data_IF_970949186840
#
_entry.id   IF_970949186840
#
_cell.length_a   1.000
_cell.length_b   1.000
_cell.length_c   1.000
_cell.angle_alpha   90.00
_cell.angle_beta   90.00
_cell.angle_gamma   90.00
#
_symmetry.space_group_name_H-M   'P 1'
#
loop_
_entity.id
_entity.type
_entity.pdbx_description
1 polymer ?
#
# COMPACT_ATOMS: atom_id res chain seq x y z
N UNK A 1 16.32 -13.25 12.99
CA UNK A 1 15.23 -12.25 13.08
C UNK A 1 15.72 -11.67 11.28
N UNK A 2 14.67 -11.79 10.18
CA UNK A 2 14.48 -11.28 9.11
C UNK A 2 14.66 -9.80 8.91
N UNK A 3 16.34 -9.73 8.16
CA UNK A 3 16.38 -8.10 8.07
C UNK A 3 15.90 -8.03 5.93
N UNK A 4 14.96 -7.31 5.90
CA UNK A 4 14.51 -7.65 4.47
C UNK A 4 15.57 -6.29 3.83
N UNK A 5 15.90 -6.75 2.71
CA UNK A 5 16.37 -5.13 1.84
C UNK A 5 15.43 -4.55 1.69
N UNK A 6 15.63 -2.95 1.86
CA UNK A 6 14.93 -2.21 2.02
C UNK A 6 15.50 -1.32 0.72
N UNK A 7 14.30 -0.69 0.14
CA UNK A 7 14.13 -0.12 -1.35
C UNK A 7 13.05 1.24 -1.24
N UNK A 8 13.87 2.41 -1.24
CA UNK A 8 13.24 3.75 -0.93
C UNK A 8 12.34 4.38 -2.29
N UNK A 9 11.56 4.82 -2.31
CA UNK A 9 10.95 4.84 -3.70
C UNK A 9 10.43 6.31 -3.68
N UNK A 10 10.04 7.25 -4.60
CA UNK A 10 9.53 8.83 -4.65
C UNK A 10 8.31 8.61 -5.48
N UNK A 11 7.21 9.39 -5.12
CA UNK A 11 6.25 9.08 -6.12
C UNK A 11 5.79 10.30 -6.69
N UNK A 12 5.66 11.01 -7.71
CA UNK A 12 5.42 12.23 -8.48
C UNK A 12 4.29 12.35 -8.86
N UNK A 13 2.82 13.01 -8.54
CA UNK A 13 1.58 12.88 -9.29
C UNK A 13 2.15 13.69 -10.50
N UNK A 14 1.66 12.84 -11.42
CA UNK A 14 1.68 13.56 -13.67
C UNK A 14 0.31 14.20 -13.16
N UNK A 15 0.01 15.13 -14.32
CA UNK A 15 -0.55 16.09 -15.02
C UNK A 15 -2.13 15.37 -15.57
N UNK A 16 -1.67 13.66 -15.68
CA UNK A 16 -2.61 13.28 -16.53
C UNK A 16 -3.22 12.70 -15.28
N UNK A 17 -2.85 12.31 -14.21
CA UNK A 17 -3.53 11.82 -12.82
C UNK A 17 -2.51 10.14 -12.73
N UNK A 18 -1.95 9.72 -13.61
CA UNK A 18 -0.82 8.98 -13.46
C UNK A 18 0.01 9.56 -12.25
N UNK A 19 1.12 8.12 -11.78
CA UNK A 19 2.15 8.21 -10.74
C UNK A 19 3.20 8.23 -11.43
N UNK A 20 4.43 8.87 -11.25
CA UNK A 20 5.77 8.42 -11.32
C UNK A 20 6.21 8.40 -10.44
N UNK A 21 6.79 6.53 -10.13
CA UNK A 21 7.22 6.14 -8.52
C UNK A 21 8.90 6.11 -9.38
N UNK A 22 10.01 6.92 -8.90
CA UNK A 22 11.31 6.32 -8.63
C UNK A 22 12.23 6.17 -7.58
N UNK A 23 12.66 4.79 -7.81
CA UNK A 23 13.48 3.83 -6.75
C UNK A 23 14.45 4.70 -6.44
N UNK A 24 15.30 4.30 -5.54
CA UNK A 24 16.53 4.92 -5.19
C UNK A 24 17.77 3.75 -6.19
N UNK A 25 17.19 2.59 -6.27
CA UNK A 25 18.01 2.20 -6.96
C UNK A 25 18.02 2.26 -8.64
N UNK A 26 17.41 3.29 -9.02
CA UNK A 26 17.72 3.89 -10.54
C UNK A 26 16.60 3.36 -11.22
N UNK A 27 15.39 2.27 -10.52
CA UNK A 27 14.07 1.49 -11.32
C UNK A 27 13.31 3.15 -11.68
N UNK A 28 12.55 2.74 -12.80
CA UNK A 28 11.32 3.84 -12.39
C UNK A 28 10.66 2.85 -13.02
N UNK A 29 8.90 3.27 -12.77
CA UNK A 29 7.73 2.88 -12.66
C UNK A 29 6.55 3.84 -12.89
N UNK A 30 5.73 3.72 -13.71
CA UNK A 30 4.40 4.97 -13.86
C UNK A 30 3.61 3.68 -13.46
N UNK A 31 2.61 4.96 -12.66
CA UNK A 31 1.12 3.67 -12.19
C UNK A 31 0.19 4.21 -12.62
N UNK A 32 -0.78 3.87 -12.83
CA UNK A 32 -2.28 4.17 -13.32
C UNK A 32 -3.75 3.72 -12.88
N UNK A 33 -4.77 4.14 -12.02
CA UNK A 33 -5.87 3.64 -11.10
C UNK A 33 -6.42 3.12 -12.69
N UNK A 34 -7.35 2.06 -12.50
CA UNK A 34 -8.10 1.69 -13.90
C UNK A 34 -9.54 2.27 -13.61
N UNK A 35 -9.65 3.37 -14.38
CA UNK A 35 -11.01 4.35 -14.22
C UNK A 35 -11.44 4.89 -13.06
N UNK A 36 -12.39 4.66 -12.30
CA UNK A 36 -12.80 5.15 -11.04
C UNK A 36 -12.54 3.91 -10.17
N UNK A 37 -12.12 2.75 -10.07
CA UNK A 37 -11.73 1.75 -9.20
C UNK A 37 -10.57 2.32 -8.61
N UNK A 38 -10.73 2.57 -7.23
CA UNK A 38 -9.66 2.69 -6.30
C UNK A 38 -8.51 1.48 -5.87
N UNK A 39 -9.02 0.55 -6.69
CA UNK A 39 -8.31 -0.62 -5.62
C UNK A 39 -7.49 -1.38 -7.21
N UNK A 40 -7.47 -1.21 -8.49
CA UNK A 40 -6.47 -1.50 -9.33
C UNK A 40 -5.72 -0.57 -9.70
N UNK A 41 -4.42 -0.69 -10.09
CA UNK A 41 -3.79 -0.40 -10.67
C UNK A 41 -2.86 -0.93 -11.79
N UNK A 42 -2.71 -0.01 -13.29
CA UNK A 42 -1.77 -1.11 -13.71
C UNK A 42 -0.75 0.13 -14.03
N UNK A 43 0.50 -0.92 -13.81
CA UNK A 43 1.97 -0.53 -13.82
C UNK A 43 2.83 -0.93 -14.86
N UNK A 44 3.64 -0.11 -15.41
CA UNK A 44 4.52 -0.60 -16.38
C UNK A 44 6.24 0.18 -15.68
N UNK A 45 7.29 -0.52 -16.19
CA UNK A 45 8.35 0.01 -15.54
C UNK A 45 9.48 0.30 -16.68
N UNK A 46 10.26 1.15 -16.06
CA UNK A 46 11.46 1.08 -17.34
C UNK A 46 12.48 -0.09 -18.22
N UNK A 47 12.28 -0.94 -17.49
CA UNK A 47 12.82 -2.38 -17.71
C UNK A 47 11.84 -3.04 -18.99
N UNK A 48 10.92 -2.52 -19.22
CA UNK A 48 9.39 -2.78 -19.97
C UNK A 48 8.90 -4.06 -19.30
N UNK A 49 8.96 -4.23 -17.94
CA UNK A 49 7.97 -5.13 -17.35
C UNK A 49 6.40 -4.42 -17.08
N UNK A 50 5.68 -4.83 -17.10
CA UNK A 50 4.22 -4.35 -16.52
C UNK A 50 3.63 -5.54 -16.17
N UNK A 51 2.36 -4.87 -15.06
CA UNK A 51 1.03 -5.64 -14.84
C UNK A 51 0.02 -4.88 -13.96
N UNK A 52 -0.54 -5.78 -13.22
CA UNK A 52 -1.22 -4.78 -12.53
C UNK A 52 -1.24 -5.07 -10.47
N UNK A 53 -1.57 -4.42 -9.85
CA UNK A 53 -1.55 -4.18 -8.44
C UNK A 53 -2.87 -4.24 -8.34
N UNK A 54 -3.63 -5.23 -7.31
CA UNK A 54 -4.47 -5.17 -6.59
C UNK A 54 -4.96 -5.08 -5.70
N UNK A 55 -5.28 -4.18 -4.90
CA UNK A 55 -5.83 -3.99 -3.20
C UNK A 55 -7.03 -5.14 -2.87
N UNK A 56 -6.39 -6.16 -2.42
CA UNK A 56 -7.07 -7.30 -1.76
C UNK A 56 -7.85 -7.12 -0.03
N UNK A 57 -8.50 -6.61 0.63
CA UNK A 57 -9.06 -6.22 1.65
C UNK A 57 -8.58 -4.65 2.14
N UNK A 58 -7.55 -4.86 3.36
CA UNK A 58 -7.36 -3.37 3.60
C UNK A 58 -5.72 -3.31 3.74
N UNK A 59 -4.88 -4.44 3.44
CA UNK A 59 -3.52 -4.65 3.78
C UNK A 59 -2.75 -5.46 2.95
N UNK A 60 -3.80 -6.33 1.90
CA UNK A 60 -3.02 -7.15 1.06
C UNK A 60 -3.15 -6.49 -0.51
N UNK A 61 -1.81 -6.34 -1.05
CA UNK A 61 -1.62 -6.23 -2.52
C UNK A 61 -1.37 -7.13 -3.37
N UNK A 62 -2.15 -7.57 -4.12
CA UNK A 62 -1.89 -8.85 -4.95
C UNK A 62 -1.26 -8.38 -6.74
N UNK A 63 -0.21 -8.60 -6.99
CA UNK A 63 0.54 -7.72 -8.03
C UNK A 63 0.44 -8.99 -9.23
N UNK A 64 0.13 -9.13 -10.28
CA UNK A 64 -0.05 -10.24 -11.45
C UNK A 64 0.89 -9.29 -12.18
N UNK A 65 1.87 -10.10 -12.95
CA UNK A 65 2.80 -9.55 -13.84
C UNK A 65 1.98 -9.43 -15.55
N UNK A 66 2.57 -9.24 -16.55
CA UNK A 66 1.78 -9.37 -17.71
C UNK A 66 2.10 -11.03 -18.70
N UNK A 67 2.85 -11.80 -17.42
CA UNK A 67 3.06 -13.11 -18.56
C UNK A 67 2.25 -13.93 -17.10
N UNK A 68 1.35 -13.18 -16.22
CA UNK A 68 0.33 -14.21 -15.32
C UNK A 68 0.62 -14.25 -14.02
N UNK A 69 2.30 -14.05 -13.67
CA UNK A 69 2.65 -14.28 -12.24
C UNK A 69 2.06 -13.57 -11.45
N UNK A 70 1.82 -14.14 -10.19
CA UNK A 70 1.02 -13.42 -9.26
C UNK A 70 2.23 -13.49 -7.78
N UNK A 71 2.47 -12.33 -7.21
CA UNK A 71 2.84 -11.99 -5.67
C UNK A 71 2.06 -11.16 -4.95
N UNK A 72 2.41 -11.51 -3.78
CA UNK A 72 1.66 -10.70 -3.06
C UNK A 72 2.59 -9.79 -1.66
N UNK A 73 2.25 -8.68 -1.67
CA UNK A 73 2.73 -7.57 -0.69
C UNK A 73 1.58 -7.38 0.39
N UNK A 74 2.31 -7.03 1.27
CA UNK A 74 1.31 -6.70 2.73
C UNK A 74 2.10 -5.30 2.52
N UNK A 75 0.81 -4.94 2.67
CA UNK A 75 1.00 -2.88 3.45
C UNK A 75 1.16 -3.42 4.85
N UNK A 76 1.87 -2.79 5.67
CA UNK A 76 2.30 -2.40 7.00
C UNK A 76 2.21 -0.79 7.76
N UNK A 77 1.52 -0.09 6.78
CA UNK A 77 0.94 1.57 6.68
C UNK A 77 2.48 2.55 6.57
N UNK A 78 2.35 3.72 6.62
CA UNK A 78 3.15 4.27 6.70
C UNK A 78 3.75 4.89 5.45
N UNK A 79 3.76 4.05 4.12
CA UNK A 79 3.96 3.93 3.13
C UNK A 79 4.80 2.92 3.03
N UNK A 80 4.83 1.55 3.18
CA UNK A 80 5.74 0.50 3.61
C UNK A 80 4.79 -0.44 3.51
N UNK A 81 6.13 -1.75 2.14
CA UNK A 81 4.90 -2.77 1.45
C UNK A 81 6.01 -3.96 2.05
N UNK A 82 5.92 -4.86 2.62
CA UNK A 82 6.61 -5.96 2.33
C UNK A 82 6.18 -6.70 1.32
N UNK A 83 7.05 -7.42 0.60
CA UNK A 83 7.11 -8.14 -0.53
C UNK A 83 7.79 -10.17 -0.23
N UNK A 84 7.74 -10.74 -0.81
CA UNK A 84 8.48 -12.03 -1.07
C UNK A 84 9.24 -12.44 0.18
N UNK A 85 7.63 -12.40 0.86
CA UNK A 85 7.87 -13.20 2.45
C UNK A 85 9.06 -12.25 3.66
N UNK A 86 9.30 -10.93 3.36
CA UNK A 86 9.40 -10.15 4.05
C UNK A 86 11.54 -10.44 3.25
N UNK A 87 11.16 -10.38 2.04
CA UNK A 87 12.61 -10.39 1.62
C UNK A 87 12.80 -9.06 1.38
N UNK A 88 11.86 -8.31 0.83
CA UNK A 88 12.00 -6.65 0.15
C UNK A 88 11.10 -6.17 0.96
N UNK A 89 11.51 -4.81 1.82
CA UNK A 89 10.56 -3.62 2.22
C UNK A 89 10.72 -2.79 1.28
N UNK A 90 9.86 -2.16 0.52
CA UNK A 90 9.21 -1.21 -0.22
C UNK A 90 8.94 -0.10 0.78
N UNK A 91 9.71 1.29 0.97
CA UNK A 91 9.53 2.35 1.59
C UNK A 91 8.76 3.99 0.39
N UNK A 92 8.04 4.13 0.73
CA UNK A 92 7.68 5.55 0.17
C UNK A 92 8.20 6.75 1.01
N UNK A 93 9.41 7.73 0.49
CA UNK A 93 10.32 8.27 0.60
C UNK A 93 9.40 9.94 -0.07
N UNK A 94 8.68 9.98 -0.18
CA UNK A 94 7.88 10.89 -0.56
C UNK A 94 7.34 12.26 0.59
N UNK A 95 7.96 13.25 0.53
CA UNK A 95 6.77 13.98 1.49
C UNK A 95 5.81 14.58 1.06
N UNK A 96 4.79 13.94 0.96
CA UNK A 96 3.71 14.94 0.69
C UNK A 96 3.77 16.42 1.83
N UNK A 97 3.60 17.73 0.91
CA UNK A 97 3.91 18.32 1.50
C UNK A 97 2.51 18.88 2.33
N UNK A 98 2.88 19.16 3.54
CA UNK A 98 2.00 18.98 4.34
C UNK A 98 2.62 18.99 6.10
N UNK A 99 1.62 19.05 7.03
CA UNK A 99 2.50 18.82 8.53
C UNK A 99 2.78 17.07 8.52
N UNK A 100 2.18 16.14 8.12
CA UNK A 100 2.78 15.16 7.99
C UNK A 100 4.06 14.33 6.95
N UNK A 101 3.89 15.86 6.51
CA UNK A 101 6.33 15.20 5.80
C UNK A 101 7.15 15.49 6.49
N UNK A 102 6.56 16.04 7.82
CA UNK A 102 8.35 15.49 8.67
C UNK A 102 8.63 14.44 9.60
N UNK A 103 7.55 13.73 9.19
CA UNK A 103 7.53 12.67 10.16
C UNK A 103 8.09 11.10 9.00
N UNK A 104 7.69 11.00 8.10
CA UNK A 104 8.48 9.90 7.30
C UNK A 104 9.56 9.81 6.54
N UNK A 105 10.51 10.82 6.91
CA UNK A 105 11.77 11.19 6.75
C UNK A 105 12.80 10.60 8.00
N UNK A 106 12.22 10.06 8.71
CA UNK A 106 13.23 10.06 10.22
C UNK A 106 13.08 8.43 10.33
N UNK A 107 12.22 7.83 10.13
CA UNK A 107 12.35 6.29 10.34
C UNK A 107 12.71 5.49 9.29
N UNK A 108 14.24 5.52 9.15
CA UNK A 108 14.96 3.96 8.80
C UNK A 108 14.46 2.99 9.45
N UNK A 109 14.91 2.15 8.94
CA UNK A 109 14.44 0.76 9.64
C UNK A 109 15.04 0.39 11.05
N UNK A 110 15.60 0.90 11.85
CA UNK A 110 16.12 0.90 13.17
C UNK A 110 15.14 0.30 14.11
N UNK A 111 13.82 0.47 13.97
CA UNK A 111 12.72 0.16 15.39
C UNK A 111 11.42 -0.90 14.63
N UNK A 112 11.45 -1.57 13.58
CA UNK A 112 10.21 -2.61 13.37
C UNK A 112 10.78 -3.93 13.26
N UNK A 113 10.67 -4.23 14.30
CA UNK A 113 10.51 -5.73 14.41
C UNK A 113 9.39 -6.41 13.59
N UNK A 114 10.08 -6.82 12.22
CA UNK A 114 8.75 -7.77 10.90
C UNK A 114 8.63 -8.73 11.69
N UNK A 115 7.76 -9.07 12.47
CA UNK A 115 7.23 -10.41 13.11
C UNK A 115 6.36 -11.13 12.39
N UNK A 116 6.20 -12.50 12.23
CA UNK A 116 5.66 -13.35 11.18
C UNK A 116 4.10 -13.15 10.89
N UNK A 117 3.70 -11.94 11.56
CA UNK A 117 1.97 -11.79 11.04
C UNK A 117 2.13 -10.84 10.38
N UNK A 118 3.43 -10.30 9.88
CA UNK A 118 3.29 -8.97 8.86
C UNK A 118 3.60 -9.38 7.19
N UNK A 119 4.14 -10.63 7.40
CA UNK A 119 4.66 -11.83 6.14
C UNK A 119 3.28 -11.59 5.07
N UNK A 120 3.70 -11.34 4.04
CA UNK A 120 2.70 -11.28 2.96
C UNK A 120 2.44 -12.78 2.72
N UNK A 121 1.48 -13.11 2.31
CA UNK A 121 0.90 -14.99 1.78
C UNK A 121 1.76 -15.26 0.63
N UNK A 122 2.24 -16.67 0.50
CA UNK A 122 3.01 -16.99 -0.53
C UNK A 122 1.82 -17.16 -1.85
N UNK A 123 0.70 -17.78 -1.79
CA UNK A 123 -0.57 -18.01 -2.66
C UNK A 123 -1.92 -18.14 -1.60
N UNK A 124 -2.62 -17.26 -2.54
CA UNK A 124 -4.24 -17.35 -2.09
C UNK A 124 -5.15 -18.09 -3.39
N UNK A 125 -6.27 -18.79 -2.58
CA UNK A 125 -7.20 -19.34 -3.71
C UNK A 125 -7.71 -18.38 -4.25
N UNK A 126 -7.93 -18.12 -5.60
CA UNK A 126 -9.33 -17.56 -5.88
C UNK A 126 -10.92 -17.30 -4.82
N UNK A 127 -11.11 -18.41 -4.09
CA UNK A 127 -11.99 -17.95 -3.07
C UNK A 127 -11.54 -17.20 -2.31
N UNK A 128 -10.48 -17.50 -1.24
CA UNK A 128 -9.67 -16.45 -0.77
C UNK A 128 -9.43 -14.78 -0.69
N UNK A 129 -9.30 -14.96 -2.18
CA UNK A 129 -9.14 -13.49 -3.17
C UNK A 129 -10.66 -12.93 -2.65
N UNK A 130 -11.58 -13.48 -3.49
CA UNK A 130 -12.41 -13.00 -3.28
C UNK A 130 -13.42 -12.93 -2.29
N UNK A 131 -13.19 -13.87 -1.00
CA UNK A 131 -13.62 -13.13 0.17
C UNK A 131 -12.88 -11.87 0.81
N UNK A 132 -11.76 -11.71 0.64
CA UNK A 132 -10.88 -10.32 0.98
C UNK A 132 -11.54 -8.74 -0.19
N UNK A 133 -12.15 -8.73 -1.16
CA UNK A 133 -12.60 -8.37 -2.17
C UNK A 133 -14.20 -8.17 -1.50
N UNK A 134 -14.75 -9.12 -1.34
CA UNK A 134 -16.00 -8.39 -0.64
C UNK A 134 -15.56 -7.95 0.93
N UNK A 135 -14.72 -7.88 1.56
CA UNK A 135 -14.42 -8.03 3.00
C UNK A 135 -14.53 -6.06 2.71
N UNK A 136 -13.50 -6.20 1.71
CA UNK A 136 -13.39 -4.55 1.44
C UNK A 136 -14.41 -3.66 0.58
N UNK A 137 -15.36 -4.09 0.21
CA UNK A 137 -16.21 -3.42 -0.24
C UNK A 137 -17.55 -3.48 0.77
N UNK A 138 -17.30 -4.24 1.69
CA UNK A 138 -18.69 -4.07 3.00
C UNK A 138 -18.04 -2.86 4.24
N UNK A 139 -16.87 -2.39 4.06
CA UNK A 139 -16.01 -1.49 4.82
C UNK A 139 -16.37 -0.18 4.63
N UNK A 140 -16.94 -0.02 3.10
CA UNK A 140 -17.08 0.96 2.15
C UNK A 140 -18.75 1.30 2.43
N UNK A 141 -19.82 0.76 3.11
CA UNK A 141 -20.66 1.51 3.16
C UNK A 141 -21.73 1.32 4.49
N UNK A 142 -20.41 1.56 5.25
CA UNK A 142 -20.97 2.34 6.83
C UNK A 142 -20.66 3.93 7.15
N UNK A 143 -21.97 4.27 6.42
CA UNK A 143 -21.93 5.55 6.83
C UNK A 143 -23.16 5.96 7.04
N UNK A 144 -24.05 6.10 8.13
CA UNK A 144 -25.10 7.09 8.83
C UNK A 144 -25.35 6.73 10.06
N UNK A 145 -25.68 7.73 11.18
CA UNK A 145 -26.66 7.27 12.20
C UNK A 145 -25.69 7.50 13.80
N UNK A 146 -26.30 9.18 13.83
CA UNK A 146 -26.26 9.38 15.74
C UNK A 146 -25.43 9.61 16.45
N UNK A 147 -25.27 10.34 17.26
CA UNK A 147 -24.56 10.94 18.97
C UNK A 147 -24.81 10.77 19.82
N UNK A 148 -23.94 10.92 20.72
CA UNK A 148 -24.42 11.40 22.10
C UNK A 148 -22.91 11.24 22.69
N UNK A 149 -22.25 12.39 23.88
CA UNK A 149 -21.06 12.40 24.23
C UNK A 149 -21.22 11.21 25.76
N UNK A 150 -19.48 11.20 25.73
CA UNK A 150 -19.50 11.06 27.22
C UNK A 150 -18.67 9.61 27.55
N UNK A 151 -18.00 9.31 27.99
CA UNK A 151 -17.14 8.97 29.65
C UNK A 151 -16.03 8.22 28.70
N UNK A 152 -14.52 8.62 29.12
CA UNK A 152 -13.22 8.15 28.77
C UNK A 152 -12.75 6.67 29.14
N UNK A 153 -11.94 6.12 28.70
CA UNK A 153 -10.75 5.61 29.19
C UNK A 153 -9.63 4.92 27.89
N UNK A 154 -8.66 5.50 27.48
CA UNK A 154 -7.68 5.12 26.36
C UNK A 154 -7.87 3.85 25.61
N UNK A 155 -8.39 4.97 24.17
CA UNK A 155 -7.67 4.61 22.77
C UNK A 155 -7.46 5.70 22.16
N UNK A 156 -6.42 5.89 21.79
CA UNK A 156 -5.65 7.31 21.21
C UNK A 156 -6.05 6.64 19.53
N UNK A 157 -7.48 7.48 19.24
CA UNK A 157 -7.96 7.01 17.92
C UNK A 157 -6.72 7.83 17.08
N UNK A 158 -6.51 6.83 15.87
CA UNK A 158 -5.90 7.33 14.71
C UNK A 158 -6.42 6.89 13.85
N UNK A 159 -7.24 7.56 12.65
CA UNK A 159 -8.25 7.05 11.52
C UNK A 159 -7.91 5.96 10.89
N UNK A 160 -8.49 5.58 10.39
CA UNK A 160 -8.25 4.00 9.90
C UNK A 160 -8.56 3.86 7.99
N UNK A 161 -7.66 4.78 7.67
CA UNK A 161 -8.22 5.36 6.40
C UNK A 161 -6.92 5.08 5.06
N UNK A 162 -5.74 4.41 5.56
CA UNK A 162 -4.61 5.28 4.52
C UNK A 162 -3.64 3.79 4.29
N UNK A 163 -4.54 3.07 4.01
CA UNK A 163 -3.85 1.82 3.05
C UNK A 163 -3.63 2.12 1.14
N UNK A 164 -4.24 3.69 0.90
CA UNK A 164 -3.73 4.25 -0.29
C UNK A 164 -5.02 5.22 0.16
N UNK A 165 -4.61 6.72 0.46
CA UNK A 165 -5.38 8.02 0.53
C UNK A 165 -5.62 8.40 -0.54
N UNK A 166 -6.63 9.02 -0.56
CA UNK A 166 -7.18 9.98 -1.97
C UNK A 166 -6.04 10.92 -1.77
N UNK A 167 -5.64 11.72 -1.08
CA UNK A 167 -3.71 12.49 -0.87
C UNK A 167 -2.72 11.90 -1.81
N UNK A 168 -2.83 10.27 -2.06
CA UNK A 168 -1.31 10.06 -2.81
C UNK A 168 -1.67 10.60 -4.34
N UNK A 169 -3.04 10.62 -4.70
CA UNK A 169 -3.63 10.86 -5.96
C UNK A 169 -4.19 11.80 -6.33
N UNK A 170 -4.17 13.47 -5.28
CA UNK A 170 -4.85 14.41 -5.57
C UNK A 170 -6.50 14.24 -5.28
#
# INVERSE_FOLDING_TARGET
MIRPHEIGYFDELLADGSVHRRYEDGRQEWRRREGSSRRLVHWHDSANASGTDELLGKHIVKRTLADGTVTYGKDIGYGRTLWGRGETLMVNRTSFGGRAGALLTGLGVATLAITAAHLPPLSMTPEEEEALRQQSQSSSSGGDSGGDPGTGDWDAGWHDDEAWSDDDFG
#
